data_IF_157840292882
#
_entry.id   IF_157840292882
#
_cell.length_a   1.000
_cell.length_b   1.000
_cell.length_c   1.000
_cell.angle_alpha   90.00
_cell.angle_beta   90.00
_cell.angle_gamma   90.00
#
_symmetry.space_group_name_H-M   'P 1'
#
loop_
_entity.id
_entity.type
_entity.pdbx_description
1 polymer ?
#
# COMPACT_ATOMS: atom_id res chain seq x y z
N UNK A 1 3.51 -53.08 -25.66
CA UNK A 1 4.24 -52.19 -26.21
C UNK A 1 5.15 -52.92 -27.39
N UNK A 2 5.29 -52.19 -28.75
CA UNK A 2 6.00 -52.88 -29.58
C UNK A 2 7.43 -52.21 -29.18
N UNK A 3 8.50 -53.22 -29.52
CA UNK A 3 10.18 -52.97 -28.76
C UNK A 3 10.52 -51.91 -29.91
N UNK A 4 9.81 -51.65 -30.82
CA UNK A 4 10.23 -50.62 -31.70
C UNK A 4 10.24 -49.38 -30.93
N UNK A 5 9.15 -48.96 -30.56
CA UNK A 5 8.48 -47.81 -30.20
C UNK A 5 9.45 -47.42 -28.93
N UNK A 6 10.14 -48.78 -27.93
CA UNK A 6 10.86 -48.42 -26.71
C UNK A 6 12.49 -48.15 -27.17
N UNK A 7 13.02 -48.32 -28.54
CA UNK A 7 14.07 -48.58 -29.14
C UNK A 7 14.12 -46.48 -29.37
N UNK A 8 12.72 -46.43 -30.00
CA UNK A 8 12.57 -44.85 -30.76
C UNK A 8 12.76 -43.90 -29.43
N UNK A 9 12.24 -44.21 -28.30
CA UNK A 9 12.20 -43.56 -27.39
C UNK A 9 13.44 -43.47 -26.30
N UNK A 10 13.91 -44.49 -26.15
CA UNK A 10 15.66 -44.23 -25.82
C UNK A 10 16.36 -43.43 -26.71
N UNK A 11 16.14 -43.61 -27.94
CA UNK A 11 17.04 -42.47 -28.92
C UNK A 11 16.77 -41.38 -28.73
N UNK A 12 15.46 -41.02 -28.52
CA UNK A 12 15.27 -39.56 -27.79
C UNK A 12 15.62 -38.98 -26.76
N UNK A 13 16.07 -39.90 -25.63
CA UNK A 13 16.70 -39.79 -24.62
C UNK A 13 17.60 -39.49 -24.45
N UNK A 14 18.77 -40.53 -25.24
CA UNK A 14 20.00 -40.22 -25.32
C UNK A 14 20.04 -39.01 -26.08
N UNK A 15 19.52 -38.64 -27.32
CA UNK A 15 19.92 -37.44 -27.80
C UNK A 15 19.77 -35.86 -26.80
N UNK A 16 18.60 -35.76 -26.23
CA UNK A 16 18.14 -35.13 -24.95
C UNK A 16 18.61 -34.76 -23.81
N UNK A 17 19.59 -36.02 -23.11
CA UNK A 17 20.63 -36.42 -22.42
C UNK A 17 22.04 -35.84 -22.76
N UNK A 18 22.23 -35.81 -24.17
CA UNK A 18 23.35 -35.43 -25.02
C UNK A 18 23.43 -34.01 -25.35
N UNK A 19 22.66 -33.68 -25.51
CA UNK A 19 22.29 -31.86 -25.78
C UNK A 19 22.03 -31.07 -24.72
N UNK A 20 21.04 -31.85 -23.53
CA UNK A 20 21.59 -31.02 -22.08
C UNK A 20 22.74 -30.99 -22.02
N UNK A 21 23.60 -31.97 -21.95
CA UNK A 21 24.73 -32.13 -21.49
C UNK A 21 25.90 -31.55 -22.38
N UNK A 22 25.53 -31.31 -23.53
CA UNK A 22 26.58 -30.31 -24.57
C UNK A 22 26.78 -28.66 -24.21
N UNK A 23 25.02 -28.02 -24.26
CA UNK A 23 24.76 -27.09 -23.30
C UNK A 23 24.26 -26.79 -22.27
N UNK A 24 24.87 -27.28 -21.31
CA UNK A 24 25.12 -26.71 -19.97
C UNK A 24 26.45 -25.73 -19.84
N UNK A 25 25.71 -24.53 -19.33
CA UNK A 25 27.14 -23.10 -19.30
C UNK A 25 27.84 -23.37 -18.18
N UNK A 26 28.71 -23.50 -18.62
CA UNK A 26 30.39 -23.10 -17.59
C UNK A 26 30.11 -23.00 -16.36
N UNK A 27 30.92 -23.73 -15.46
CA UNK A 27 30.71 -23.25 -13.82
C UNK A 27 30.95 -21.91 -13.81
N UNK A 28 31.82 -21.04 -14.57
CA UNK A 28 32.46 -20.27 -15.08
C UNK A 28 31.14 -18.95 -15.20
N UNK A 29 30.29 -19.21 -16.28
CA UNK A 29 29.18 -18.44 -16.84
C UNK A 29 28.29 -18.68 -16.08
N UNK A 30 27.63 -19.41 -15.31
CA UNK A 30 27.02 -19.49 -14.20
C UNK A 30 27.64 -17.98 -13.03
N UNK A 31 28.59 -18.65 -12.13
CA UNK A 31 29.08 -17.50 -11.53
C UNK A 31 29.15 -16.17 -11.96
N UNK A 32 29.45 -15.55 -12.66
CA UNK A 32 29.32 -14.29 -13.50
C UNK A 32 28.18 -13.91 -13.57
N UNK A 33 27.13 -14.75 -13.85
CA UNK A 33 25.75 -14.18 -14.24
C UNK A 33 25.31 -14.24 -12.82
N UNK A 34 25.50 -15.10 -11.60
CA UNK A 34 25.22 -14.91 -10.45
C UNK A 34 25.27 -13.34 -9.45
N UNK A 35 26.59 -13.36 -9.77
CA UNK A 35 27.60 -12.24 -9.77
C UNK A 35 27.08 -10.89 -9.92
N UNK A 36 26.64 -11.16 -10.98
CA UNK A 36 26.09 -9.64 -12.01
C UNK A 36 24.70 -9.64 -11.44
N UNK A 37 23.59 -10.26 -11.01
CA UNK A 37 22.52 -10.08 -10.99
C UNK A 37 22.56 -9.58 -9.51
N UNK A 38 23.23 -10.43 -8.29
CA UNK A 38 23.48 -10.26 -7.26
C UNK A 38 23.99 -8.32 -7.35
N UNK A 39 24.76 -8.11 -7.97
CA UNK A 39 25.54 -6.93 -8.03
C UNK A 39 24.16 -5.80 -8.74
N UNK A 40 23.05 -5.68 -9.40
CA UNK A 40 22.38 -5.42 -10.23
C UNK A 40 21.58 -5.18 -8.91
N UNK A 41 21.20 -6.17 -7.89
CA UNK A 41 20.52 -6.17 -7.32
C UNK A 41 20.32 -5.55 -6.07
N UNK A 42 22.05 -5.48 -5.56
CA UNK A 42 22.43 -4.40 -4.87
C UNK A 42 22.49 -2.87 -5.18
N UNK A 43 22.74 -3.04 -6.31
CA UNK A 43 22.44 -1.74 -6.74
C UNK A 43 21.17 -0.64 -7.17
N UNK A 44 20.59 -1.51 -7.21
CA UNK A 44 18.91 -1.07 -7.40
C UNK A 44 18.50 -1.34 -6.28
N UNK A 45 18.41 -1.71 -4.81
CA UNK A 45 18.02 -1.83 -3.67
C UNK A 45 18.87 -0.52 -3.00
N UNK A 46 20.37 -0.25 -3.27
CA UNK A 46 21.27 1.10 -2.81
C UNK A 46 20.34 2.54 -3.40
N UNK A 47 19.98 2.39 -5.08
CA UNK A 47 19.35 3.55 -5.41
C UNK A 47 17.92 3.39 -5.43
N UNK A 48 16.94 2.48 -4.68
CA UNK A 48 15.69 2.56 -4.15
C UNK A 48 16.15 3.43 -2.71
N UNK A 49 16.86 3.29 -2.15
CA UNK A 49 17.26 3.46 -0.69
C UNK A 49 17.55 5.59 -1.10
N UNK A 50 18.58 5.35 -1.67
CA UNK A 50 18.83 6.89 -1.65
C UNK A 50 17.99 7.94 -2.61
N UNK A 51 16.87 6.90 -3.26
CA UNK A 51 15.46 7.80 -3.77
C UNK A 51 14.53 8.37 -3.14
N UNK A 52 14.35 6.89 -2.24
CA UNK A 52 13.27 7.28 -0.78
C UNK A 52 13.92 8.43 0.19
N UNK A 53 15.42 8.28 0.35
CA UNK A 53 15.91 9.59 1.10
C UNK A 53 16.19 10.74 1.02
N UNK A 54 15.97 10.94 -0.62
CA UNK A 54 15.99 12.22 -1.40
C UNK A 54 14.77 12.92 -1.06
N UNK A 55 13.77 11.59 -1.68
CA UNK A 55 11.84 11.85 -1.52
C UNK A 55 11.69 12.70 0.20
N UNK A 56 12.26 12.22 0.94
CA UNK A 56 12.11 11.63 2.54
C UNK A 56 12.50 13.31 2.79
N UNK A 57 14.07 13.78 2.77
CA UNK A 57 14.12 15.12 3.20
C UNK A 57 13.85 16.54 2.00
N UNK A 58 12.98 15.98 1.00
CA UNK A 58 12.81 17.21 0.09
C UNK A 58 11.14 17.18 0.87
N UNK A 59 10.57 16.41 1.09
CA UNK A 59 9.32 16.45 1.75
C UNK A 59 9.12 17.20 3.30
N UNK A 60 10.67 16.97 4.61
CA UNK A 60 10.41 17.64 5.25
C UNK A 60 10.92 18.87 5.07
N UNK A 61 11.70 19.05 4.61
CA UNK A 61 12.22 20.52 3.97
C UNK A 61 10.66 21.66 3.57
N UNK A 62 10.62 20.66 2.49
CA UNK A 62 8.87 21.69 1.69
C UNK A 62 8.22 21.81 3.21
N UNK A 63 7.45 20.87 4.25
CA UNK A 63 6.57 20.93 4.76
C UNK A 63 7.49 21.93 6.31
N UNK A 64 8.55 21.42 6.78
CA UNK A 64 9.02 23.16 7.38
C UNK A 64 9.19 24.44 6.95
N UNK A 65 9.23 24.56 5.65
CA UNK A 65 9.22 26.11 4.67
C UNK A 65 7.63 26.55 5.13
N UNK A 66 6.75 24.93 4.93
CA UNK A 66 4.94 25.84 5.04
C UNK A 66 5.02 26.29 6.07
N UNK A 67 5.15 24.89 7.05
CA UNK A 67 5.01 25.25 8.60
C UNK A 67 5.37 26.66 8.68
N UNK A 68 6.32 27.09 8.50
CA UNK A 68 7.28 28.51 8.90
C UNK A 68 6.51 29.64 8.30
N UNK A 69 5.60 29.46 7.03
CA UNK A 69 4.90 30.85 6.40
C UNK A 69 3.59 30.15 6.95
N UNK A 70 2.73 31.81 7.99
CA UNK A 70 1.43 31.16 8.22
C UNK A 70 0.42 31.63 7.17
N UNK A 71 1.16 32.34 5.98
CA UNK A 71 0.09 32.67 4.95
C UNK A 71 0.28 31.25 3.66
N UNK A 72 1.13 30.17 4.14
CA UNK A 72 1.04 29.47 3.06
C UNK A 72 -0.09 28.21 2.88
N UNK A 73 -0.55 27.58 2.00
CA UNK A 73 -1.72 27.25 1.31
C UNK A 73 -1.84 25.88 2.68
N UNK A 74 -2.27 25.72 3.30
CA UNK A 74 -2.79 24.74 3.89
C UNK A 74 -2.04 24.65 5.83
N UNK A 75 -1.52 25.46 5.93
CA UNK A 75 -0.71 25.96 7.05
C UNK A 75 -1.90 25.69 8.41
N UNK A 76 -2.91 25.97 8.47
CA UNK A 76 -4.12 25.63 9.46
C UNK A 76 -4.42 24.28 9.61
N UNK A 77 -4.27 23.56 8.14
CA UNK A 77 -4.43 22.32 8.48
C UNK A 77 -3.35 21.29 8.55
N UNK A 78 -2.24 21.87 8.97
CA UNK A 78 -1.22 21.05 9.73
C UNK A 78 -1.21 21.08 10.81
N UNK A 79 -1.72 21.87 11.34
CA UNK A 79 -1.68 21.78 12.88
C UNK A 79 -3.48 21.29 13.49
N UNK A 80 -3.26 19.92 14.36
CA UNK A 80 -4.60 19.87 14.73
C UNK A 80 -4.74 18.28 15.36
N UNK A 81 -5.38 17.61 16.08
CA UNK A 81 -5.55 16.64 16.68
C UNK A 81 -5.49 15.22 15.65
N UNK A 82 -5.43 14.15 15.64
CA UNK A 82 -6.27 12.95 14.63
C UNK A 82 -7.03 12.55 15.83
N UNK A 83 -7.83 11.96 15.24
CA UNK A 83 -9.90 11.61 15.44
C UNK A 83 -10.26 10.43 14.77
N UNK A 84 -10.29 9.48 15.36
CA UNK A 84 -10.75 8.48 14.90
C UNK A 84 -12.33 8.42 14.59
N UNK A 85 -12.84 8.05 13.21
CA UNK A 85 -14.53 8.17 12.78
C UNK A 85 -14.67 6.71 12.47
N UNK A 86 -15.88 6.17 12.65
CA UNK A 86 -16.28 4.43 12.03
C UNK A 86 -17.37 4.51 11.23
N UNK A 87 -17.19 3.99 10.21
CA UNK A 87 -18.40 3.90 9.57
C UNK A 87 -18.67 2.55 9.32
N UNK A 88 -20.11 2.15 9.08
CA UNK A 88 -20.03 0.66 9.61
C UNK A 88 -21.75 0.38 8.74
N UNK A 89 -21.39 -1.13 8.24
CA UNK A 89 -22.72 -1.38 7.58
C UNK A 89 -23.06 -3.04 8.02
N UNK A 90 -23.81 -3.59 7.93
CA UNK A 90 -23.78 -5.20 8.46
C UNK A 90 -22.87 -5.72 8.13
N UNK A 91 -22.17 -5.55 7.08
CA UNK A 91 -21.05 -6.62 6.34
C UNK A 91 -19.58 -5.35 6.70
N UNK A 92 -19.33 -4.92 6.84
CA UNK A 92 -17.90 -4.17 6.92
C UNK A 92 -17.64 -2.71 8.19
N UNK A 93 -16.73 -2.87 8.53
CA UNK A 93 -16.62 -2.11 9.57
C UNK A 93 -15.24 -1.16 9.14
N UNK A 94 -15.22 -0.19 9.27
CA UNK A 94 -14.07 1.23 8.25
C UNK A 94 -13.78 1.92 9.46
N UNK A 95 -12.48 2.00 9.98
CA UNK A 95 -12.11 2.87 10.99
C UNK A 95 -11.12 4.16 9.74
N UNK A 96 -11.22 5.43 9.65
CA UNK A 96 -10.83 6.25 8.81
C UNK A 96 -10.58 7.70 10.24
N UNK A 97 -9.25 7.82 9.74
CA UNK A 97 -8.32 8.78 10.57
C UNK A 97 -8.28 10.31 9.75
N UNK A 98 -8.89 11.23 10.64
CA UNK A 98 -8.37 12.68 10.30
C UNK A 98 -7.50 12.89 9.83
N UNK A 99 -6.16 12.79 10.54
CA UNK A 99 -5.15 13.01 9.99
C UNK A 99 -4.78 12.47 8.59
N UNK A 100 -4.79 13.13 7.58
CA UNK A 100 -4.41 12.68 6.23
C UNK A 100 -6.01 11.96 5.51
N UNK A 101 -6.85 12.46 6.30
CA UNK A 101 -8.32 11.70 5.59
C UNK A 101 -8.36 10.00 4.98
N UNK A 102 -7.28 9.15 5.50
CA UNK A 102 -7.18 8.13 5.66
C UNK A 102 -8.20 6.59 6.21
N UNK A 103 -8.30 5.35 5.61
CA UNK A 103 -9.27 4.44 6.25
C UNK A 103 -7.93 3.58 6.64
N UNK A 104 -7.57 3.82 8.30
CA UNK A 104 -6.43 3.01 8.95
C UNK A 104 -7.21 1.46 9.12
N UNK A 105 -8.32 1.39 9.19
CA UNK A 105 -8.24 -0.20 9.52
C UNK A 105 -9.38 -0.54 8.76
N UNK A 106 -9.65 -1.85 8.42
CA UNK A 106 -10.82 -2.60 7.80
C UNK A 106 -10.94 -3.68 8.11
N UNK A 107 -12.58 -4.12 8.67
CA UNK A 107 -12.75 -5.08 8.91
C UNK A 107 -13.99 -5.96 8.21
N UNK A 108 -14.09 -7.09 7.73
CA UNK A 108 -14.93 -7.65 7.35
C UNK A 108 -16.01 -8.90 8.38
N UNK A 109 -16.98 -8.21 8.62
CA UNK A 109 -18.12 -9.25 9.51
C UNK A 109 -18.13 -10.53 9.13
N UNK A 110 -18.41 -11.56 9.75
CA UNK A 110 -19.10 -12.54 9.46
C UNK A 110 -18.44 -13.77 8.64
N UNK A 111 -17.09 -13.50 8.75
CA UNK A 111 -15.89 -14.17 7.99
C UNK A 111 -14.63 -14.55 8.94
N UNK A 112 -14.13 -15.80 8.87
CA UNK A 112 -13.07 -16.32 9.69
C UNK A 112 -12.15 -16.38 9.00
N UNK A 113 -10.93 -15.61 8.97
CA UNK A 113 -9.87 -15.67 8.84
C UNK A 113 -8.91 -16.84 8.59
N UNK A 114 -8.05 -17.29 7.36
CA UNK A 114 -7.67 -18.79 7.31
C UNK A 114 -6.31 -18.67 7.97
N UNK A 115 -5.69 -17.67 8.42
CA UNK A 115 -5.03 -17.75 9.36
C UNK A 115 -4.81 -17.48 10.72
N UNK A 116 -6.17 -17.73 11.31
CA UNK A 116 -6.43 -17.69 13.09
C UNK A 116 -6.52 -19.17 12.64
N UNK A 117 -5.62 -19.64 13.48
CA UNK A 117 -5.50 -21.17 13.75
C UNK A 117 -6.79 -21.01 15.55
N UNK A 118 -7.80 -21.44 15.23
CA UNK A 118 -8.83 -21.64 16.52
C UNK A 118 -8.09 -22.38 16.90
N UNK A 119 -7.21 -21.79 17.88
CA UNK A 119 -7.19 -22.96 19.31
C UNK A 119 -8.26 -22.78 20.23
N UNK A 120 -9.08 -23.96 20.30
CA UNK A 120 -10.62 -23.38 20.97
C UNK A 120 -11.48 -23.07 20.79
N UNK A 121 -11.90 -23.99 19.79
CA UNK A 121 -13.65 -23.55 19.65
C UNK A 121 -14.42 -22.73 20.03
N UNK A 122 -14.06 -21.52 20.27
CA UNK A 122 -14.27 -20.35 20.29
C UNK A 122 -14.76 -19.75 19.47
N UNK A 123 -16.26 -19.89 19.15
CA UNK A 123 -16.79 -19.11 18.23
C UNK A 123 -17.13 -17.42 17.69
N UNK A 124 -15.72 -16.76 18.58
CA UNK A 124 -15.83 -15.40 18.24
C UNK A 124 -14.64 -14.51 17.73
N UNK A 125 -14.36 -15.43 16.78
CA UNK A 125 -13.11 -15.26 15.35
C UNK A 125 -14.15 -14.88 13.93
N UNK A 126 -15.39 -14.08 14.10
CA UNK A 126 -16.20 -14.42 13.03
C UNK A 126 -15.81 -13.03 11.83
N UNK A 127 -14.72 -12.19 12.43
CA UNK A 127 -14.32 -11.27 11.83
C UNK A 127 -12.95 -11.17 10.56
N UNK A 128 -12.62 -10.75 9.47
CA UNK A 128 -11.42 -10.78 9.25
C UNK A 128 -11.55 -9.13 8.78
N UNK A 129 -9.88 -9.12 9.78
CA UNK A 129 -9.04 -8.01 9.55
C UNK A 129 -8.46 -7.93 8.04
N UNK A 130 -8.57 -6.81 7.50
CA UNK A 130 -7.93 -7.28 6.28
C UNK A 130 -6.78 -6.04 6.37
N UNK A 131 -6.27 -4.91 7.29
CA UNK A 131 -5.48 -4.12 7.57
C UNK A 131 -5.61 -3.17 9.15
N UNK A 132 -4.89 -3.29 9.71
CA UNK A 132 -5.03 -1.91 10.92
C UNK A 132 -3.70 -1.11 11.01
N UNK A 133 -4.04 0.10 10.89
CA UNK A 133 -2.65 0.93 11.05
C UNK A 133 -1.74 1.06 9.88
N UNK A 134 -0.45 0.73 9.92
CA UNK A 134 1.01 0.67 9.12
C UNK A 134 0.79 -0.01 8.06
N UNK A 135 -0.27 -1.12 8.14
CA UNK A 135 0.12 -1.79 6.71
C UNK A 135 -0.85 -1.40 4.94
N UNK A 136 -1.11 0.01 5.30
CA UNK A 136 -1.49 0.83 4.28
C UNK A 136 -1.38 2.22 4.37
N UNK A 137 -1.49 2.97 3.09
CA UNK A 137 -1.28 4.41 2.97
C UNK A 137 -1.87 4.84 1.79
N UNK A 138 -2.77 6.24 1.98
CA UNK A 138 -3.65 6.74 0.80
C UNK A 138 -2.81 8.12 1.22
N UNK A 139 -2.47 8.60 -0.13
CA UNK A 139 -1.82 10.04 0.40
C UNK A 139 -1.94 10.49 -1.25
N UNK A 140 -2.26 11.61 -1.63
CA UNK A 140 -2.26 12.36 -2.46
C UNK A 140 -0.95 13.80 -1.90
N UNK A 141 -0.13 14.11 -3.13
CA UNK A 141 0.61 15.31 -3.67
C UNK A 141 -0.41 16.57 -4.40
N UNK A 142 -0.62 17.48 -3.87
CA UNK A 142 -0.90 18.98 -4.14
C UNK A 142 0.29 19.48 -4.60
N UNK A 143 0.36 19.84 -5.94
CA UNK A 143 1.11 21.19 -6.44
C UNK A 143 0.79 22.49 -5.83
N UNK A 144 1.93 23.12 -5.31
CA UNK A 144 1.48 24.72 -4.76
C UNK A 144 2.92 25.44 -5.28
N UNK A 145 2.45 26.40 -5.77
CA UNK A 145 3.49 27.08 -5.98
C UNK A 145 5.31 27.64 -5.62
N UNK A 146 4.61 27.46 -4.01
CA UNK A 146 5.91 27.32 -3.30
C UNK A 146 6.50 26.09 -2.56
N UNK A 147 5.17 25.11 -2.54
CA UNK A 147 5.77 23.56 -1.97
C UNK A 147 4.77 22.44 -2.38
N UNK A 148 5.18 21.92 -2.43
CA UNK A 148 4.33 20.30 -2.85
C UNK A 148 3.72 19.63 -1.05
N UNK A 149 2.29 19.77 -1.41
CA UNK A 149 1.64 19.47 0.19
C UNK A 149 1.34 18.08 -0.29
N UNK A 150 1.32 17.27 1.02
CA UNK A 150 1.42 16.03 0.72
C UNK A 150 -0.02 15.93 1.95
N UNK A 151 -1.35 15.33 1.46
CA UNK A 151 -2.47 14.93 2.05
C UNK A 151 -2.19 14.26 3.55
N UNK A 152 -1.65 13.57 4.12
CA UNK A 152 -1.36 12.51 4.97
C UNK A 152 -0.62 13.54 6.14
N UNK A 153 -0.05 14.70 5.71
CA UNK A 153 0.22 15.51 6.85
C UNK A 153 -0.55 16.35 7.36
N UNK A 154 -1.92 16.98 6.90
CA UNK A 154 -2.84 17.32 6.75
C UNK A 154 -3.98 17.09 7.82
N UNK A 155 -4.07 17.45 8.64
CA UNK A 155 -5.65 17.57 9.55
C UNK A 155 -6.86 17.65 9.16
N UNK A 156 -7.52 16.96 8.99
CA UNK A 156 -9.32 17.34 8.43
C UNK A 156 -9.91 17.69 9.20
N UNK A 157 -11.38 18.28 9.03
CA UNK A 157 -12.39 18.30 10.05
C UNK A 157 -13.77 17.49 9.82
N UNK A 158 -13.94 16.70 10.59
CA UNK A 158 -15.50 16.04 9.77
C UNK A 158 -16.27 16.78 10.06
N UNK A 159 -17.26 16.82 9.09
CA UNK A 159 -18.72 17.04 9.44
C UNK A 159 -19.37 15.65 9.02
N UNK A 160 -21.38 16.22 8.52
CA UNK A 160 -21.99 15.83 8.07
C UNK A 160 -21.60 14.09 8.48
N UNK A 161 -21.17 13.59 9.70
CA UNK A 161 -20.52 12.07 10.19
C UNK A 161 -21.71 11.31 10.00
N UNK A 162 -22.06 10.20 9.62
CA UNK A 162 -23.17 9.13 9.89
C UNK A 162 -22.53 7.90 9.93
N UNK A 163 -23.36 6.83 10.12
CA UNK A 163 -22.57 5.61 10.32
C UNK A 163 -22.23 4.60 8.82
N UNK A 164 -22.65 5.59 8.00
CA UNK A 164 -22.02 4.96 6.48
C UNK A 164 -21.45 5.98 6.04
N UNK A 165 -21.26 7.68 6.50
CA UNK A 165 -20.86 7.97 5.34
C UNK A 165 -20.29 9.74 6.37
N UNK A 166 -18.78 10.12 5.95
CA UNK A 166 -18.12 11.42 5.90
C UNK A 166 -17.72 12.13 5.25
N UNK A 167 -17.86 13.54 5.75
CA UNK A 167 -17.20 14.66 4.73
C UNK A 167 -16.12 15.17 5.60
N UNK A 168 -14.90 15.04 5.36
CA UNK A 168 -13.40 15.47 5.49
C UNK A 168 -13.05 16.59 5.02
N UNK A 169 -12.54 17.69 5.43
CA UNK A 169 -12.60 19.26 4.89
C UNK A 169 -11.30 19.33 5.95
N UNK A 170 -10.30 19.86 4.94
CA UNK A 170 -8.94 21.11 5.04
C UNK A 170 -8.79 22.25 4.87
N UNK A 171 -8.89 23.09 5.20
CA UNK A 171 -8.53 24.50 4.67
C UNK A 171 -7.41 25.32 3.97
N UNK A 172 -7.36 25.06 3.18
CA UNK A 172 -5.93 25.35 2.05
C UNK A 172 -5.86 27.14 2.64
N UNK A 173 -6.84 27.98 3.31
CA UNK A 173 -6.92 29.51 2.75
C UNK A 173 -7.35 30.35 1.79
N UNK A 174 -7.35 31.58 1.90
CA UNK A 174 -8.17 32.00 1.30
C UNK A 174 -9.60 31.98 0.44
N UNK A 175 -10.15 30.92 1.48
CA UNK A 175 -11.39 30.24 1.41
C UNK A 175 -11.79 29.49 0.96
N UNK A 176 -10.47 28.73 0.56
CA UNK A 176 -10.35 27.26 -0.60
C UNK A 176 -9.70 26.53 0.31
N UNK A 177 -10.95 25.08 0.09
CA UNK A 177 -10.99 23.73 0.96
C UNK A 177 -10.76 22.54 0.05
N UNK A 178 -10.01 21.51 0.51
CA UNK A 178 -9.69 20.22 0.09
C UNK A 178 -11.28 19.38 0.84
N UNK A 179 -11.72 18.66 0.03
CA UNK A 179 -12.79 18.19 0.53
C UNK A 179 -12.95 16.61 0.44
N UNK A 180 -13.20 15.76 0.84
CA UNK A 180 -13.14 14.34 0.61
C UNK A 180 -14.14 13.69 1.53
N UNK A 181 -15.34 12.65 0.42
CA UNK A 181 -16.22 12.59 0.94
C UNK A 181 -16.50 10.68 0.78
N UNK A 182 -16.58 10.24 1.81
CA UNK A 182 -16.87 9.01 1.82
C UNK A 182 -18.11 8.24 2.18
N UNK A 183 -18.25 7.28 1.45
CA UNK A 183 -19.61 6.62 1.32
C UNK A 183 -19.53 5.35 1.38
N UNK A 184 -19.86 4.79 2.71
CA UNK A 184 -20.18 2.87 2.63
C UNK A 184 -21.43 2.61 2.22
N UNK A 185 -21.38 2.12 1.23
CA UNK A 185 -22.45 1.35 0.25
C UNK A 185 -22.93 0.17 1.29
N UNK A 186 -24.36 -0.28 1.38
CA UNK A 186 -24.65 -1.79 2.04
C UNK A 186 -24.22 -2.76 1.30
N UNK A 187 -23.23 -2.98 0.60
CA UNK A 187 -22.11 -3.93 -0.03
C UNK A 187 -20.98 -3.87 0.88
N UNK A 188 -19.87 -4.27 0.25
CA UNK A 188 -18.63 -4.08 0.67
C UNK A 188 -17.65 -2.85 0.20
N UNK A 189 -18.65 -1.94 -0.50
CA UNK A 189 -17.60 -0.74 -1.42
C UNK A 189 -17.79 0.79 -0.43
N UNK A 190 -16.13 1.19 -0.31
CA UNK A 190 -16.31 2.68 -0.14
C UNK A 190 -16.20 3.38 -1.20
N UNK A 191 -17.24 4.58 -1.12
CA UNK A 191 -17.00 5.44 -2.47
C UNK A 191 -16.05 6.79 -1.70
N UNK A 192 -15.36 6.91 -2.58
CA UNK A 192 -14.34 8.52 -2.04
C UNK A 192 -14.70 9.43 -3.30
N UNK A 193 -14.91 10.69 -3.04
CA UNK A 193 -15.45 11.83 -4.11
C UNK A 193 -14.67 13.03 -3.55
#
# INVERSE_FOLDING_TARGET
MNKNNIIGFLLIAVVLIGFSWYNQPSAEEQRTAFVQDSIAKAKHAEMEKASKAAAAKRQTNAKAKVEADSTALFYSALKGQAKKIVLKNEKVELTLNTKGATVEKAVIKGYVGHNLQVKDGSADAKDVTLFDGNDQSLKFMLEAKEANIITSDLYFTPSNVTDKSVTMTAVAGEGKTLTLTYTLGDDYMLHMS
#
